data_IF_520817723271
#
_entry.id   IF_520817723271
#
_cell.length_a   1.000
_cell.length_b   1.000
_cell.length_c   1.000
_cell.angle_alpha   90.00
_cell.angle_beta   90.00
_cell.angle_gamma   90.00
#
_symmetry.space_group_name_H-M   'P 1'
#
loop_
_entity.id
_entity.type
_entity.pdbx_description
1 polymer ?
#
# COMPACT_ATOMS: atom_id res chain seq x y z
N UNK A 1 13.09 26.36 1.69
CA UNK A 1 13.57 24.79 0.38
C UNK A 1 13.90 23.59 0.74
N UNK A 2 15.17 23.03 1.32
CA UNK A 2 15.97 22.01 1.47
C UNK A 2 14.43 21.09 2.57
N UNK A 3 13.73 21.70 3.43
CA UNK A 3 13.15 20.58 4.68
C UNK A 3 11.88 20.50 3.87
N UNK A 4 11.64 20.56 2.51
CA UNK A 4 10.04 20.27 2.19
C UNK A 4 10.17 19.50 0.95
N UNK A 5 11.38 19.03 0.34
CA UNK A 5 12.36 18.36 -0.46
C UNK A 5 12.32 17.04 0.58
N UNK A 6 13.23 17.23 1.15
CA UNK A 6 13.63 15.95 2.81
C UNK A 6 11.97 15.29 2.82
N UNK A 7 11.07 16.19 3.53
CA UNK A 7 10.05 15.36 3.94
C UNK A 7 9.08 14.81 2.70
N UNK A 8 8.97 15.37 1.63
CA UNK A 8 8.39 14.55 0.23
C UNK A 8 9.42 12.94 0.28
N UNK A 9 10.25 13.27 0.37
CA UNK A 9 11.44 11.89 -0.07
C UNK A 9 11.05 11.12 1.24
N UNK A 10 10.66 11.50 2.48
CA UNK A 10 10.80 10.48 3.97
C UNK A 10 9.25 9.95 3.75
N UNK A 11 8.30 10.72 3.40
CA UNK A 11 6.97 10.75 3.57
C UNK A 11 6.56 9.19 2.37
N UNK A 12 7.21 9.71 0.90
CA UNK A 12 6.86 8.30 -0.05
C UNK A 12 8.20 7.20 0.26
N UNK A 13 8.72 7.03 1.11
CA UNK A 13 9.87 6.10 1.04
C UNK A 13 9.11 5.27 2.41
N UNK A 14 8.67 6.43 3.31
CA UNK A 14 8.12 5.26 4.95
C UNK A 14 6.77 5.06 4.22
N UNK A 15 6.42 5.56 3.67
CA UNK A 15 4.92 4.96 3.16
C UNK A 15 5.18 3.53 2.24
N UNK A 16 6.34 3.80 1.54
CA UNK A 16 6.17 2.86 0.21
C UNK A 16 6.41 1.32 1.31
N UNK A 17 7.75 1.91 2.56
CA UNK A 17 7.76 0.65 3.54
C UNK A 17 6.86 0.34 4.25
N UNK A 18 5.87 1.40 4.90
CA UNK A 18 4.33 0.67 5.53
C UNK A 18 3.67 -0.11 4.54
N UNK A 19 3.76 0.06 3.66
CA UNK A 19 2.44 -0.92 2.37
C UNK A 19 3.09 -2.34 2.35
N UNK A 20 4.25 -1.67 1.95
CA UNK A 20 4.96 -3.35 1.88
C UNK A 20 4.76 -4.30 3.12
N UNK A 21 5.08 -3.51 4.45
CA UNK A 21 4.91 -4.27 5.64
C UNK A 21 3.80 -4.78 5.66
N UNK A 22 2.31 -3.92 5.59
CA UNK A 22 1.11 -4.26 5.59
C UNK A 22 0.71 -5.58 4.44
N UNK A 23 0.96 -5.56 3.62
CA UNK A 23 1.16 -6.58 2.78
C UNK A 23 1.92 -8.07 3.08
N UNK A 24 3.34 -7.81 3.92
CA UNK A 24 3.78 -8.50 4.31
C UNK A 24 3.08 -9.48 5.56
N UNK A 25 2.35 -8.43 6.01
CA UNK A 25 1.62 -9.10 7.56
C UNK A 25 0.30 -10.07 7.34
N UNK A 26 -0.32 -9.33 5.81
CA UNK A 26 -1.52 -9.95 5.56
C UNK A 26 -1.15 -11.56 4.94
N UNK A 27 0.48 -11.37 4.11
CA UNK A 27 0.91 -13.12 4.10
C UNK A 27 1.15 -13.93 4.85
N UNK A 28 1.64 -13.42 5.83
CA UNK A 28 1.71 -14.11 7.23
C UNK A 28 0.82 -14.81 7.66
N UNK A 29 -0.29 -13.92 7.62
CA UNK A 29 -2.01 -13.58 8.36
C UNK A 29 -2.58 -14.66 7.66
N UNK A 30 -2.50 -15.36 5.99
CA UNK A 30 -3.23 -15.94 5.51
C UNK A 30 -2.31 -17.14 5.60
N UNK A 31 -1.37 -17.77 5.70
CA UNK A 31 -0.57 -18.69 5.81
C UNK A 31 -0.83 -19.21 7.50
N UNK A 32 -1.03 -18.29 8.19
CA UNK A 32 -0.97 -18.64 10.02
C UNK A 32 -2.58 -18.74 10.01
N UNK A 33 -3.20 -18.30 9.81
CA UNK A 33 -4.89 -19.32 9.74
C UNK A 33 -4.86 -20.15 9.12
N UNK A 34 -4.39 -20.80 8.25
CA UNK A 34 -4.56 -22.23 7.55
C UNK A 34 -5.63 -22.09 6.76
N UNK A 35 -6.29 -20.60 6.29
CA UNK A 35 -7.35 -20.34 5.20
C UNK A 35 -6.97 -20.77 3.97
N UNK A 36 -8.06 -21.54 3.90
CA UNK A 36 -8.65 -22.76 2.47
C UNK A 36 -8.12 -21.60 1.63
N UNK A 37 -8.15 -22.37 0.07
CA UNK A 37 -8.88 -22.10 -0.86
C UNK A 37 -8.83 -20.20 -0.83
N UNK A 38 -10.36 -20.90 -0.75
CA UNK A 38 -11.57 -19.59 -0.31
C UNK A 38 -11.30 -18.67 0.71
N UNK A 39 -10.61 -18.68 1.97
CA UNK A 39 -9.87 -18.04 2.52
C UNK A 39 -9.42 -17.09 2.76
N UNK A 40 -8.64 -17.30 1.66
CA UNK A 40 -7.15 -16.52 1.21
C UNK A 40 -7.31 -15.55 0.78
N UNK A 41 -8.13 -15.85 -0.70
CA UNK A 41 -9.23 -14.84 -1.35
C UNK A 41 -9.95 -14.08 -0.79
N UNK A 42 -10.49 -14.29 0.39
CA UNK A 42 -11.02 -13.28 1.12
C UNK A 42 -10.53 -12.47 1.78
N UNK A 43 -9.31 -13.29 2.50
CA UNK A 43 -8.23 -12.40 3.45
C UNK A 43 -8.07 -10.79 2.49
N UNK A 44 -7.67 -11.62 1.14
CA UNK A 44 -6.53 -10.74 0.13
C UNK A 44 -7.91 -9.62 -0.37
N UNK A 45 -8.64 -10.03 -0.43
CA UNK A 45 -9.72 -8.75 -0.84
C UNK A 45 -10.17 -7.94 0.01
N UNK A 46 -10.54 -8.28 1.56
CA UNK A 46 -11.05 -7.33 2.33
C UNK A 46 -9.84 -6.73 2.72
N UNK A 47 -8.97 -7.46 3.59
CA UNK A 47 -8.14 -7.11 3.91
C UNK A 47 -6.93 -6.12 2.91
N UNK A 48 -6.56 -6.57 1.75
CA UNK A 48 -5.91 -5.84 0.50
C UNK A 48 -6.95 -5.16 -0.20
N UNK A 49 -8.17 -4.76 0.17
CA UNK A 49 -9.15 -3.65 -1.18
C UNK A 49 -8.66 -2.02 -0.39
N UNK A 50 -8.65 -2.15 1.16
CA UNK A 50 -7.97 -0.99 2.07
C UNK A 50 -6.80 -0.38 1.66
N UNK A 51 -5.95 -1.02 1.52
CA UNK A 51 -4.53 -0.72 1.34
C UNK A 51 -4.55 -0.48 -0.28
N UNK A 52 -4.53 -1.43 -1.46
CA UNK A 52 -4.84 -1.13 -2.88
C UNK A 52 -5.04 -0.28 -3.09
N UNK A 53 -6.59 0.56 -2.80
CA UNK A 53 -7.31 1.65 -3.32
C UNK A 53 -6.27 2.53 -2.67
N UNK A 54 -5.86 2.67 -1.63
CA UNK A 54 -5.23 4.04 -1.38
C UNK A 54 -3.54 3.74 -2.12
N UNK A 55 -2.85 2.51 -2.09
CA UNK A 55 -1.54 2.67 -3.10
C UNK A 55 -1.98 3.12 -4.39
N UNK A 56 -3.05 2.60 -5.18
CA UNK A 56 -3.81 3.12 -6.58
C UNK A 56 -3.96 4.86 -6.98
N UNK A 57 -4.56 4.97 -5.24
CA UNK A 57 -4.89 6.86 -5.95
C UNK A 57 -3.89 7.49 -5.66
N UNK A 58 -2.90 7.59 -4.64
CA UNK A 58 -1.61 8.14 -4.82
C UNK A 58 -0.65 7.95 -5.83
N UNK A 59 -0.84 6.44 -6.70
CA UNK A 59 -0.12 6.62 -7.93
C UNK A 59 -0.68 7.23 -9.22
N UNK A 60 -1.72 7.12 -8.83
CA UNK A 60 -2.80 7.95 -9.88
C UNK A 60 -2.70 9.55 -10.01
N UNK A 61 -2.93 9.79 -8.61
CA UNK A 61 -2.48 11.45 -8.28
C UNK A 61 -1.11 11.81 -8.67
N UNK A 62 -0.41 11.02 -8.02
CA UNK A 62 1.12 11.13 -8.65
C UNK A 62 1.35 11.37 -10.53
N UNK A 63 1.02 10.52 -11.14
CA UNK A 63 0.36 10.68 -12.78
C UNK A 63 -0.51 11.12 -12.79
N UNK A 64 -1.09 11.79 -12.28
CA UNK A 64 -2.08 12.84 -12.69
C UNK A 64 -1.72 13.95 -12.35
N UNK A 65 -1.00 14.30 -11.23
CA UNK A 65 -0.36 15.69 -10.83
C UNK A 65 0.80 16.01 -11.25
N UNK A 66 1.50 15.02 -11.64
CA UNK A 66 2.67 15.17 -12.87
C UNK A 66 2.32 15.50 -14.55
N UNK A 67 1.17 15.62 -14.79
CA UNK A 67 0.43 16.13 -15.84
C UNK A 67 -0.03 17.53 -15.50
N UNK A 68 0.83 18.99 -15.45
CA UNK A 68 0.45 20.30 -15.85
C UNK A 68 -1.40 20.49 -16.00
N UNK A 69 -2.23 20.85 -14.77
CA UNK A 69 -2.70 21.79 -14.49
C UNK A 69 -2.73 22.54 -13.75
#
# INVERSE_FOLDING_TARGET
MRLAEMESIALNIGLAVFVAFVFFIIYDLAKKSNAGKFGTAMLFVVLGMGLFAFVIKTVVVELMGNGHI
#
